data_IF_496282189237
#
_entry.id   IF_496282189237
#
_cell.length_a   1.000
_cell.length_b   1.000
_cell.length_c   1.000
_cell.angle_alpha   90.00
_cell.angle_beta   90.00
_cell.angle_gamma   90.00
#
_symmetry.space_group_name_H-M   'P 1'
#
loop_
_entity.id
_entity.type
_entity.pdbx_description
1 polymer ?
#
# COMPACT_ATOMS: atom_id res chain seq x y z
N UNK A 1 -50.76 -21.92 -50.72
CA UNK A 1 -49.82 -20.59 -49.70
C UNK A 1 -50.37 -20.51 -48.68
N UNK A 2 -49.95 -20.28 -47.55
CA UNK A 2 -48.45 -19.60 -47.37
C UNK A 2 -48.27 -20.31 -45.40
N UNK A 3 -47.05 -20.81 -45.15
CA UNK A 3 -46.06 -20.99 -44.06
C UNK A 3 -46.29 -19.65 -43.18
N UNK A 4 -46.91 -19.53 -41.97
CA UNK A 4 -46.34 -18.94 -40.81
C UNK A 4 -45.59 -19.59 -40.15
N UNK A 5 -44.39 -19.67 -39.76
CA UNK A 5 -43.10 -20.24 -38.55
C UNK A 5 -43.63 -18.90 -38.29
N UNK A 6 -44.27 -19.45 -36.51
CA UNK A 6 -44.20 -18.49 -35.61
C UNK A 6 -42.29 -18.32 -34.76
N UNK A 7 -42.05 -16.84 -35.39
CA UNK A 7 -40.95 -16.83 -34.27
C UNK A 7 -40.86 -16.13 -32.97
N UNK A 8 -41.51 -17.48 -32.40
CA UNK A 8 -41.47 -16.79 -30.56
C UNK A 8 -40.60 -17.67 -29.91
N UNK A 9 -39.48 -18.40 -30.40
CA UNK A 9 -38.41 -18.77 -29.71
C UNK A 9 -37.17 -18.02 -29.28
N UNK A 10 -37.20 -17.09 -30.03
CA UNK A 10 -35.45 -16.65 -30.38
C UNK A 10 -35.18 -14.73 -28.99
N UNK A 11 -36.14 -14.46 -28.71
CA UNK A 11 -36.06 -13.40 -28.41
C UNK A 11 -36.17 -13.39 -26.63
N UNK A 12 -36.30 -14.90 -25.94
CA UNK A 12 -36.08 -14.79 -24.49
C UNK A 12 -34.38 -15.46 -24.33
N UNK A 13 -33.88 -15.90 -25.24
CA UNK A 13 -32.47 -16.37 -25.22
C UNK A 13 -31.65 -15.19 -25.31
N UNK A 14 -31.63 -13.95 -26.01
CA UNK A 14 -31.20 -12.67 -26.28
C UNK A 14 -31.19 -11.77 -25.08
N UNK A 15 -32.29 -11.95 -24.45
CA UNK A 15 -32.53 -11.21 -22.97
C UNK A 15 -31.61 -11.24 -21.69
N UNK A 16 -31.56 -13.16 -22.32
CA UNK A 16 -30.62 -13.31 -20.79
C UNK A 16 -29.02 -13.86 -21.38
N UNK A 17 -28.40 -13.65 -22.50
CA UNK A 17 -27.15 -13.30 -22.95
C UNK A 17 -26.87 -11.35 -22.68
N UNK A 18 -27.97 -10.39 -22.82
CA UNK A 18 -27.52 -8.98 -22.73
C UNK A 18 -27.44 -8.97 -20.82
N UNK A 19 -28.26 -9.56 -20.27
CA UNK A 19 -27.78 -9.34 -18.74
C UNK A 19 -26.79 -10.39 -18.30
N UNK A 20 -26.16 -11.23 -18.91
CA UNK A 20 -25.33 -11.83 -18.73
C UNK A 20 -24.25 -11.45 -19.03
N UNK A 21 -23.55 -10.33 -20.05
CA UNK A 21 -22.82 -9.65 -20.56
C UNK A 21 -22.26 -8.32 -19.66
N UNK A 22 -23.45 -7.86 -19.10
CA UNK A 22 -22.72 -6.68 -17.93
C UNK A 22 -21.99 -7.29 -16.81
N UNK A 23 -21.91 -8.49 -16.50
CA UNK A 23 -20.41 -8.27 -15.90
C UNK A 23 -19.21 -8.42 -16.05
N UNK A 24 -18.96 -7.20 -15.69
CA UNK A 24 -17.30 -6.80 -15.25
C UNK A 24 -16.86 -6.39 -17.42
N UNK A 25 -16.98 -5.20 -17.06
CA UNK A 25 -15.71 -4.40 -17.91
C UNK A 25 -15.02 -4.33 -16.35
N UNK A 26 -14.03 -5.57 -16.61
CA UNK A 26 -13.15 -5.24 -15.63
C UNK A 26 -11.70 -4.04 -16.46
N UNK A 27 -12.40 -2.88 -16.35
CA UNK A 27 -10.57 -2.26 -16.79
C UNK A 27 -9.62 -2.67 -15.87
N UNK A 28 -8.75 -3.12 -17.07
CA UNK A 28 -7.85 -3.67 -16.90
C UNK A 28 -6.35 -2.99 -15.94
N UNK A 29 -7.37 -1.78 -15.37
CA UNK A 29 -6.33 -0.94 -14.38
C UNK A 29 -5.45 -1.92 -13.37
N UNK A 30 -4.65 -1.95 -12.96
CA UNK A 30 -4.17 -2.73 -11.88
C UNK A 30 -3.78 -1.21 -10.97
N UNK A 31 -4.21 -1.62 -9.33
CA UNK A 31 -4.32 -0.60 -8.71
C UNK A 31 -3.28 -1.07 -7.60
N UNK A 32 -2.94 -0.14 -6.98
CA UNK A 32 -2.23 -0.34 -5.76
C UNK A 32 -2.61 -0.63 -4.24
N UNK A 33 -1.99 -1.91 -3.81
CA UNK A 33 -2.39 -2.60 -2.74
C UNK A 33 -1.50 -2.32 -1.79
N UNK A 34 -1.47 -1.55 -0.72
CA UNK A 34 -0.63 -1.40 0.58
C UNK A 34 -0.50 -2.93 1.61
N UNK A 35 0.44 -3.86 1.79
CA UNK A 35 0.29 -5.10 2.51
C UNK A 35 1.27 -4.93 3.45
N UNK A 36 0.75 -4.83 4.95
CA UNK A 36 1.55 -4.64 6.09
C UNK A 36 1.74 -5.94 6.45
N UNK A 37 3.06 -5.88 6.93
CA UNK A 37 4.07 -7.73 7.16
C UNK A 37 3.92 -7.58 9.09
N UNK A 38 3.02 -8.86 9.62
CA UNK A 38 3.33 -8.54 10.86
C UNK A 38 3.97 -10.13 11.58
N UNK A 39 4.54 -9.97 12.77
CA UNK A 39 4.94 -11.28 13.34
C UNK A 39 4.04 -11.49 13.99
N UNK A 40 3.60 -13.26 13.69
CA UNK A 40 2.45 -13.47 14.49
C UNK A 40 2.88 -13.81 15.98
N UNK A 41 2.19 -13.81 17.14
CA UNK A 41 2.54 -14.41 18.47
C UNK A 41 2.98 -15.33 18.86
N UNK A 42 2.87 -16.70 17.57
CA UNK A 42 3.68 -17.63 18.21
C UNK A 42 4.56 -18.19 16.82
N UNK A 43 5.51 -17.14 16.31
CA UNK A 43 5.87 -17.63 14.78
C UNK A 43 7.34 -19.03 15.20
N UNK A 44 7.43 -20.00 13.92
CA UNK A 44 7.76 -20.59 14.24
C UNK A 44 9.51 -20.89 14.74
N UNK A 45 9.87 -21.48 15.45
CA UNK A 45 11.57 -21.23 15.62
C UNK A 45 12.50 -21.87 14.09
N UNK A 46 13.34 -21.22 14.07
CA UNK A 46 13.98 -21.66 12.84
C UNK A 46 15.33 -21.65 13.20
N UNK A 47 16.31 -22.66 13.30
CA UNK A 47 17.42 -22.81 13.67
C UNK A 47 18.64 -21.88 12.57
N UNK A 48 19.79 -21.17 12.57
CA UNK A 48 20.48 -20.56 11.91
C UNK A 48 20.21 -20.87 9.75
N UNK A 49 20.61 -22.15 9.40
CA UNK A 49 20.41 -22.57 8.68
C UNK A 49 19.25 -22.47 7.24
N UNK A 50 18.32 -22.81 8.33
CA UNK A 50 16.84 -22.72 7.64
C UNK A 50 16.44 -21.18 7.63
N UNK A 51 16.83 -20.44 8.88
CA UNK A 51 16.34 -19.06 8.86
C UNK A 51 17.29 -18.36 7.42
N UNK A 52 18.87 -18.52 7.21
CA UNK A 52 19.33 -17.87 6.20
C UNK A 52 18.86 -18.33 5.08
N UNK A 53 18.31 -19.54 5.19
CA UNK A 53 17.51 -20.02 3.74
C UNK A 53 16.30 -19.07 3.33
N UNK A 54 15.73 -19.44 4.84
CA UNK A 54 14.63 -18.60 3.76
C UNK A 54 14.16 -17.23 3.99
N UNK A 55 15.64 -16.84 4.46
CA UNK A 55 15.84 -15.01 4.16
C UNK A 55 16.28 -15.19 2.41
N UNK A 56 17.10 -15.79 1.87
CA UNK A 56 17.37 -16.15 0.53
C UNK A 56 16.37 -15.94 -0.29
N UNK A 57 15.16 -17.39 0.06
CA UNK A 57 13.67 -17.48 -0.84
C UNK A 57 13.37 -16.35 -0.68
N UNK A 58 13.32 -15.17 0.25
CA UNK A 58 12.66 -14.43 0.17
C UNK A 58 13.08 -13.19 -0.77
N UNK A 59 14.46 -12.46 -0.58
CA UNK A 59 15.16 -11.94 -1.47
C UNK A 59 14.63 -12.57 -2.68
N UNK A 60 14.94 -13.98 -2.63
CA UNK A 60 14.94 -13.96 -4.52
C UNK A 60 13.00 -14.04 -5.00
N UNK A 61 12.33 -14.15 -4.20
CA UNK A 61 10.82 -13.98 -4.55
C UNK A 61 10.42 -12.29 -5.07
N UNK A 62 11.23 -11.18 -3.84
CA UNK A 62 11.44 -9.90 -3.96
C UNK A 62 11.62 -9.43 -5.48
N UNK A 63 12.95 -10.00 -5.43
CA UNK A 63 13.43 -9.88 -6.99
C UNK A 63 12.38 -10.39 -8.46
N UNK A 64 12.15 -11.18 -8.28
CA UNK A 64 11.20 -12.25 -9.10
C UNK A 64 9.61 -11.72 -9.10
N UNK A 65 9.27 -10.83 -8.09
CA UNK A 65 7.80 -10.07 -8.03
C UNK A 65 8.06 -8.49 -8.74
N UNK A 66 9.08 -8.03 -8.49
CA UNK A 66 9.79 -6.89 -9.29
C UNK A 66 9.52 -7.10 -10.36
N UNK A 67 10.53 -7.78 -11.12
CA UNK A 67 10.92 -8.11 -12.45
C UNK A 67 9.48 -8.33 -13.25
N UNK A 68 8.32 -9.00 -12.50
CA UNK A 68 6.94 -9.33 -12.80
C UNK A 68 6.14 -7.54 -13.32
N UNK A 69 6.58 -6.80 -12.59
CA UNK A 69 5.81 -5.32 -12.50
C UNK A 69 4.46 -5.47 -11.28
N UNK A 70 4.68 -6.88 -10.26
CA UNK A 70 3.93 -7.19 -9.56
C UNK A 70 4.08 -6.45 -8.07
N UNK A 71 5.25 -6.05 -7.45
CA UNK A 71 5.78 -5.19 -6.22
C UNK A 71 6.37 -3.54 -6.75
N UNK A 72 6.38 -2.95 -6.14
CA UNK A 72 6.67 -1.93 -6.72
C UNK A 72 7.66 -1.10 -5.72
N UNK A 73 7.17 -1.53 -4.58
CA UNK A 73 8.15 -0.94 -2.94
C UNK A 73 8.04 -2.32 -2.40
N UNK A 74 9.39 -2.30 -1.32
CA UNK A 74 9.37 -3.07 -0.24
C UNK A 74 10.05 -2.75 0.75
N UNK A 75 9.97 -3.22 1.71
CA UNK A 75 11.09 -3.07 2.91
C UNK A 75 10.53 -3.20 4.28
N UNK A 76 11.37 -2.98 4.88
CA UNK A 76 11.50 -3.37 6.77
C UNK A 76 11.37 -2.25 6.96
N UNK A 77 10.55 -2.28 8.42
CA UNK A 77 10.59 -1.51 9.50
C UNK A 77 11.60 -1.68 10.48
N UNK A 78 12.63 -0.19 11.02
CA UNK A 78 13.58 -0.10 11.81
C UNK A 78 13.60 -0.71 13.41
N UNK A 79 12.42 -0.64 13.42
CA UNK A 79 11.86 -1.06 15.03
C UNK A 79 11.87 -2.39 14.96
N UNK A 80 12.46 -3.49 16.09
CA UNK A 80 12.05 -4.49 16.19
C UNK A 80 10.46 -5.08 17.07
N UNK A 81 9.32 -4.48 16.42
CA UNK A 81 7.84 -4.49 16.76
C UNK A 81 7.35 -5.79 16.01
N UNK A 82 6.59 -6.11 16.20
CA UNK A 82 5.11 -7.08 15.71
C UNK A 82 5.10 -6.23 14.36
N UNK A 83 5.00 -5.13 14.03
CA UNK A 83 4.70 -4.70 12.88
C UNK A 83 6.60 -4.88 12.25
N UNK A 84 6.91 -5.68 10.75
CA UNK A 84 7.73 -5.67 10.51
C UNK A 84 8.20 -5.20 8.76
N UNK A 85 7.41 -4.78 8.70
CA UNK A 85 7.62 -4.15 7.12
C UNK A 85 6.14 -3.92 6.26
N UNK A 86 6.32 -3.59 5.05
CA UNK A 86 5.67 -3.35 4.14
C UNK A 86 5.35 -4.06 2.40
N UNK A 87 4.70 -4.25 1.96
CA UNK A 87 4.71 -4.70 0.43
C UNK A 87 4.26 -3.32 0.11
N UNK A 88 4.21 -2.51 -1.37
CA UNK A 88 3.14 -2.32 -1.95
C UNK A 88 3.26 -2.77 -3.50
N UNK A 89 1.99 -3.61 -3.62
CA UNK A 89 1.74 -4.24 -5.38
C UNK A 89 1.02 -4.09 -6.20
N UNK A 90 1.07 -4.18 -7.16
CA UNK A 90 -0.06 -3.94 -8.42
C UNK A 90 -0.67 -4.86 -9.01
N UNK A 91 -1.91 -4.81 -8.42
CA UNK A 91 -3.15 -5.75 -8.17
C UNK A 91 -4.31 -5.81 -9.19
N UNK A 92 -5.07 -6.19 -9.75
CA UNK A 92 -6.61 -6.12 -10.72
C UNK A 92 -7.52 -6.32 -9.13
N UNK A 93 -7.39 -7.04 -8.19
CA UNK A 93 -8.47 -6.26 -6.93
C UNK A 93 -7.40 -6.99 -5.63
N UNK A 94 -8.27 -6.53 -4.35
CA UNK A 94 -7.79 -6.83 -3.39
C UNK A 94 -7.33 -8.74 -2.64
N UNK A 95 -8.00 -9.44 -3.36
CA UNK A 95 -8.37 -10.56 -3.29
C UNK A 95 -7.02 -11.37 -4.30
N UNK A 96 -6.07 -10.50 -4.90
CA UNK A 96 -5.02 -10.97 -5.97
C UNK A 96 -4.15 -10.49 -5.06
N UNK A 97 -4.06 -9.46 -4.69
CA UNK A 97 -2.69 -8.55 -4.14
C UNK A 97 -2.84 -9.94 -2.72
N UNK A 98 -4.07 -10.14 -1.97
CA UNK A 98 -4.04 -10.97 -0.64
C UNK A 98 -3.54 -12.64 -1.13
N UNK A 99 -3.81 -13.48 -2.36
CA UNK A 99 -3.32 -14.17 -2.91
C UNK A 99 -2.15 -14.27 -2.93
N UNK A 100 -1.69 -13.28 -3.58
CA UNK A 100 0.06 -13.13 -3.71
C UNK A 100 1.00 -12.44 -2.79
N UNK A 101 0.46 -11.84 -1.83
CA UNK A 101 0.88 -11.73 -0.47
C UNK A 101 0.84 -12.65 0.58
N UNK A 102 0.26 -14.06 0.08
CA UNK A 102 0.48 -15.81 1.30
C UNK A 102 1.15 -16.05 0.60
N UNK A 103 1.97 -15.99 -1.04
CA UNK A 103 2.52 -17.05 -1.54
C UNK A 103 4.04 -16.52 -0.77
N UNK A 104 4.38 -15.36 -0.24
CA UNK A 104 5.53 -14.86 0.20
C UNK A 104 6.02 -16.01 0.92
N UNK A 105 7.42 -16.50 0.68
CA UNK A 105 8.41 -17.56 1.69
C UNK A 105 7.95 -17.29 3.20
N UNK A 106 8.34 -16.31 3.83
CA UNK A 106 8.24 -15.78 4.99
C UNK A 106 6.68 -15.78 5.43
N UNK A 107 5.62 -15.75 4.58
CA UNK A 107 4.44 -15.72 5.01
C UNK A 107 3.85 -17.09 4.94
N UNK A 108 4.12 -18.23 4.32
CA UNK A 108 3.45 -20.08 3.78
C UNK A 108 5.16 -20.39 4.87
N UNK A 109 6.04 -19.78 5.45
CA UNK A 109 6.66 -20.32 6.44
C UNK A 109 5.89 -20.00 8.09
N UNK A 110 4.68 -19.31 7.80
CA UNK A 110 3.73 -18.66 9.47
C UNK A 110 4.72 -17.79 10.20
N UNK A 111 6.01 -17.49 9.50
CA UNK A 111 6.92 -16.55 10.40
C UNK A 111 5.93 -15.10 10.35
N UNK A 112 5.38 -14.75 9.22
CA UNK A 112 4.95 -13.26 9.17
C UNK A 112 3.10 -13.56 8.97
N UNK A 113 2.17 -12.97 9.39
CA UNK A 113 0.96 -12.49 8.86
C UNK A 113 1.01 -11.25 8.10
N UNK A 114 0.08 -11.60 7.17
CA UNK A 114 -0.13 -10.12 6.25
C UNK A 114 -1.54 -9.33 6.93
N UNK A 115 -1.98 -8.42 6.10
CA UNK A 115 -2.80 -7.54 6.37
C UNK A 115 -2.97 -6.26 5.39
N UNK A 116 -3.72 -6.98 4.23
CA UNK A 116 -4.03 -6.18 2.97
C UNK A 116 -4.63 -5.19 2.89
N UNK A 117 -4.17 -3.22 2.54
CA UNK A 117 -4.99 -2.27 2.41
C UNK A 117 -5.09 -1.87 1.19
N UNK A 118 -6.64 -1.10 0.88
CA UNK A 118 -6.35 -0.54 -0.12
C UNK A 118 -7.56 -1.01 -1.33
N UNK A 119 -7.83 -0.58 -2.00
CA UNK A 119 -6.90 0.52 -3.44
C UNK A 119 -6.27 1.66 -2.38
N UNK A 120 -4.98 2.05 -2.55
CA UNK A 120 -4.46 3.11 -1.92
C UNK A 120 -4.06 4.23 -3.42
N UNK A 121 -5.04 4.87 -3.15
CA UNK A 121 -5.29 6.07 -3.85
C UNK A 121 -4.21 6.82 -3.68
N UNK A 122 -3.01 6.92 -4.77
CA UNK A 122 -1.96 7.73 -4.58
C UNK A 122 -1.51 7.72 -6.68
N UNK A 123 -0.61 8.70 -7.05
CA UNK A 123 -0.48 8.99 -8.25
C UNK A 123 0.92 8.28 -8.09
N UNK A 124 1.22 7.05 -8.50
CA UNK A 124 2.73 5.99 -8.46
C UNK A 124 3.62 6.75 -9.67
N UNK A 125 3.14 7.31 -10.74
CA UNK A 125 4.33 7.88 -12.04
C UNK A 125 4.60 9.16 -11.59
N UNK A 126 4.00 9.50 -10.35
CA UNK A 126 4.75 10.92 -9.63
C UNK A 126 5.85 10.95 -8.87
N UNK A 127 5.88 9.50 -7.86
CA UNK A 127 6.43 9.44 -6.77
C UNK A 127 7.37 8.03 -6.67
N UNK A 128 6.90 6.96 -7.40
CA UNK A 128 7.69 5.48 -7.62
C UNK A 128 8.46 5.49 -9.19
N UNK A 129 9.96 5.18 -8.64
CA UNK A 129 10.96 4.97 -9.68
C UNK A 129 11.27 3.70 -9.83
N UNK A 130 11.19 3.18 -11.15
CA UNK A 130 11.87 1.69 -11.42
C UNK A 130 13.46 1.78 -11.33
N UNK A 131 14.06 0.81 -10.65
CA UNK A 131 15.39 0.71 -10.23
C UNK A 131 16.16 -0.05 -11.16
N UNK A 132 17.18 0.94 -11.37
CA UNK A 132 18.35 0.34 -12.53
C UNK A 132 19.01 -0.86 -11.55
N UNK A 133 19.49 -1.56 -11.89
CA UNK A 133 19.95 -2.88 -11.49
C UNK A 133 21.21 -2.73 -10.57
N UNK A 134 21.71 -1.21 -10.78
CA UNK A 134 23.50 -0.88 -10.11
C UNK A 134 23.09 -0.01 -8.91
N UNK A 135 21.97 0.08 -8.63
CA UNK A 135 21.63 1.52 -7.28
C UNK A 135 21.45 -0.06 -6.30
N UNK A 136 22.85 -0.29 -5.66
CA UNK A 136 22.82 -0.35 -4.21
C UNK A 136 22.48 -0.29 -2.76
N UNK A 137 21.78 -0.38 -1.95
CA UNK A 137 21.78 0.03 -0.65
C UNK A 137 20.35 0.07 0.04
N UNK A 138 19.89 0.80 1.32
CA UNK A 138 18.35 0.97 1.74
C UNK A 138 18.39 2.30 2.09
N UNK A 139 17.36 3.38 1.85
CA UNK A 139 16.92 4.29 2.10
C UNK A 139 16.15 4.52 3.60
N UNK A 140 16.29 5.34 4.73
CA UNK A 140 15.57 5.49 5.25
C UNK A 140 14.33 6.45 5.22
N UNK A 141 13.14 6.01 5.39
CA UNK A 141 11.60 7.14 5.29
C UNK A 141 11.26 6.79 6.82
N UNK A 142 9.93 7.85 7.03
CA UNK A 142 9.36 7.54 7.85
C UNK A 142 8.00 6.88 7.69
N UNK A 143 7.38 6.26 7.67
CA UNK A 143 5.82 5.89 7.40
C UNK A 143 5.04 5.98 8.19
N UNK A 144 3.79 6.88 7.90
CA UNK A 144 2.54 7.40 8.75
C UNK A 144 1.66 7.20 8.30
N UNK A 145 1.35 6.03 9.64
CA UNK A 145 -0.12 5.69 9.44
C UNK A 145 -1.23 6.87 9.98
N UNK A 146 -2.19 6.80 9.18
CA UNK A 146 -3.13 7.55 10.05
C UNK A 146 -4.47 7.08 10.41
N UNK A 147 -4.83 6.95 11.31
CA UNK A 147 -5.86 5.91 11.73
C UNK A 147 -7.21 7.71 12.52
N UNK A 148 -8.63 6.56 12.58
CA UNK A 148 -9.60 7.26 13.26
C UNK A 148 -8.84 8.37 14.72
N UNK A 149 -9.22 9.92 14.95
CA UNK A 149 -8.64 9.79 16.27
C UNK A 149 -10.00 10.00 16.93
N UNK A 150 -10.08 10.60 18.16
CA UNK A 150 -11.01 10.90 18.96
C UNK A 150 -11.84 11.47 18.76
N UNK A 151 -12.16 12.15 17.95
CA UNK A 151 -13.14 13.12 17.50
C UNK A 151 -13.83 12.64 16.20
N UNK A 152 -13.09 11.81 15.64
CA UNK A 152 -13.76 10.94 14.26
C UNK A 152 -15.13 10.28 14.18
N UNK A 153 -15.87 11.02 13.42
CA UNK A 153 -17.34 10.00 12.83
C UNK A 153 -17.43 9.68 12.14
N UNK A 154 -18.81 8.99 11.39
CA UNK A 154 -18.65 9.01 10.09
C UNK A 154 -19.20 10.65 9.20
N UNK A 155 -19.76 10.84 10.05
CA UNK A 155 -20.56 12.38 9.86
C UNK A 155 -19.72 13.76 9.89
N UNK A 156 -18.62 13.46 10.31
CA UNK A 156 -17.16 14.38 10.82
C UNK A 156 -17.24 15.49 9.12
N UNK A 157 -17.32 16.69 9.46
CA UNK A 157 -17.17 17.63 8.46
C UNK A 157 -16.06 17.36 7.28
N UNK A 158 -15.88 16.58 6.91
CA UNK A 158 -15.09 15.99 5.51
C UNK A 158 -14.53 17.15 4.89
N UNK A 159 -15.94 17.94 4.36
CA UNK A 159 -16.39 18.89 3.25
C UNK A 159 -14.97 19.83 3.39
N UNK A 160 -15.10 20.43 4.77
CA UNK A 160 -14.65 22.30 5.34
C UNK A 160 -13.18 21.56 5.94
N UNK A 161 -12.73 20.18 5.54
CA UNK A 161 -11.43 20.40 6.10
C UNK A 161 -10.86 19.17 5.36
N UNK A 162 -11.12 18.45 4.26
CA UNK A 162 -10.16 18.31 3.18
C UNK A 162 -10.12 18.71 1.89
N UNK A 163 -9.93 20.40 1.71
CA UNK A 163 -9.36 20.88 0.96
C UNK A 163 -8.02 21.35 1.71
N UNK A 164 -8.37 21.85 2.73
CA UNK A 164 -7.42 22.29 3.69
C UNK A 164 -5.91 21.08 4.08
N UNK A 165 -6.38 20.06 4.30
CA UNK A 165 -5.68 18.97 4.38
C UNK A 165 -4.92 18.22 2.78
N UNK A 166 -5.80 18.79 1.57
CA UNK A 166 -5.12 18.51 0.67
C UNK A 166 -3.75 19.61 0.06
N UNK A 167 -4.18 20.68 0.75
CA UNK A 167 -3.18 21.64 0.49
C UNK A 167 -1.85 21.55 1.40
N UNK A 168 -2.25 20.85 2.57
CA UNK A 168 -1.23 20.81 3.43
C UNK A 168 -0.32 19.88 2.82
N UNK A 169 -1.08 18.78 2.35
CA UNK A 169 -0.16 17.53 1.68
C UNK A 169 0.74 17.95 0.63
N UNK A 170 0.19 18.90 -0.49
CA UNK A 170 0.83 19.57 -1.53
C UNK A 170 1.69 20.41 -1.00
N UNK A 171 1.65 21.00 0.01
CA UNK A 171 3.06 21.86 0.34
C UNK A 171 3.87 21.41 0.91
N UNK A 172 4.05 20.02 1.77
CA UNK A 172 4.84 18.97 2.13
C UNK A 172 5.46 18.44 1.37
N UNK A 173 4.58 17.92 0.26
CA UNK A 173 4.98 17.08 -1.47
C UNK A 173 6.12 18.02 -1.74
N UNK A 174 5.86 19.29 -1.97
CA UNK A 174 6.83 20.20 -2.80
C UNK A 174 7.66 20.74 -2.43
N UNK A 175 8.00 21.03 -0.87
CA UNK A 175 8.97 21.18 0.06
C UNK A 175 10.03 19.30 0.43
N UNK A 176 9.48 18.79 -0.74
CA UNK A 176 10.27 17.43 -0.45
C UNK A 176 10.49 16.85 0.99
N UNK A 177 9.41 17.24 1.89
CA UNK A 177 9.01 16.28 2.88
C UNK A 177 8.20 15.56 3.25
N UNK A 178 7.07 15.08 2.44
CA UNK A 178 6.63 13.79 2.02
C UNK A 178 6.97 13.11 0.53
N UNK A 179 6.99 12.50 0.08
CA UNK A 179 7.58 11.73 -0.70
C UNK A 179 6.30 10.90 -1.65
N UNK A 180 5.25 10.78 -0.81
CA UNK A 180 4.00 9.93 -1.33
C UNK A 180 2.93 10.16 -0.34
N UNK A 181 1.80 10.66 -0.66
CA UNK A 181 0.56 10.43 0.47
C UNK A 181 -0.32 10.17 -0.18
N UNK A 182 -1.75 9.04 0.40
CA UNK A 182 -2.71 8.76 0.07
C UNK A 182 -4.06 8.09 0.42
N UNK A 183 -5.02 8.07 0.52
CA UNK A 183 -6.04 7.33 1.55
C UNK A 183 -6.45 5.30 0.57
N UNK A 184 -6.36 5.02 1.78
CA UNK A 184 -7.23 3.59 1.64
C UNK A 184 -8.66 3.55 0.89
N UNK A 185 -8.96 2.85 -0.17
CA UNK A 185 -10.26 2.85 -0.33
C UNK A 185 -11.70 1.98 0.48
N UNK A 186 -10.86 0.87 0.89
CA UNK A 186 -11.67 0.10 1.65
C UNK A 186 -11.79 0.53 2.91
N UNK A 187 -12.15 1.62 3.87
CA UNK A 187 -12.64 2.07 4.99
C UNK A 187 -12.06 1.49 6.34
N UNK A 188 -10.97 0.50 5.85
CA UNK A 188 -10.37 0.15 7.05
C UNK A 188 -9.34 0.98 7.94
N UNK A 189 -8.40 0.19 9.02
CA UNK A 189 -7.97 1.43 9.57
C UNK A 189 -6.55 0.88 9.63
N UNK A 190 -5.54 1.21 9.60
CA UNK A 190 -5.44 3.10 8.96
C UNK A 190 -6.05 3.25 7.85
N UNK A 191 -6.52 4.58 7.70
CA UNK A 191 -7.39 5.10 6.84
C UNK A 191 -6.59 5.48 5.44
N UNK A 192 -5.32 5.50 5.78
CA UNK A 192 -4.53 5.80 4.79
C UNK A 192 -2.65 5.73 5.17
N UNK A 193 -1.89 6.28 4.74
CA UNK A 193 -0.49 6.19 4.88
C UNK A 193 -0.10 7.37 4.38
N UNK A 194 1.39 7.83 4.63
CA UNK A 194 1.82 9.18 3.92
C UNK A 194 3.72 8.83 4.30
N UNK A 195 4.29 8.52 3.69
CA UNK A 195 5.58 8.38 3.39
C UNK A 195 6.63 9.86 3.22
N UNK A 196 7.16 10.40 4.83
CA UNK A 196 7.85 11.05 5.12
C UNK A 196 9.61 11.25 4.49
N UNK A 197 9.76 12.22 4.19
CA UNK A 197 11.57 11.93 4.04
C UNK A 197 12.12 11.79 4.54
N UNK A 198 11.42 12.72 6.36
CA UNK A 198 12.29 12.87 7.08
C UNK A 198 12.58 12.26 8.67
N UNK A 199 12.97 11.86 9.22
CA UNK A 199 13.08 11.01 10.42
C UNK A 199 11.60 11.81 11.42
N UNK A 200 11.36 10.29 12.57
CA UNK A 200 10.22 10.05 12.81
C UNK A 200 9.58 11.42 13.68
N UNK A 201 10.49 11.77 14.63
CA UNK A 201 10.04 13.20 15.57
C UNK A 201 10.41 14.82 14.45
N UNK A 202 10.45 14.59 13.19
CA UNK A 202 10.24 15.37 12.37
C UNK A 202 9.20 15.54 11.61
N UNK A 203 8.91 14.26 11.64
CA UNK A 203 7.33 13.44 10.45
C UNK A 203 6.23 14.22 11.36
N UNK A 204 6.53 13.65 13.05
CA UNK A 204 5.46 14.49 13.22
C UNK A 204 5.25 15.22 13.81
N UNK A 205 6.29 16.26 14.25
CA UNK A 205 6.70 17.95 14.79
C UNK A 205 5.51 18.13 12.75
N UNK A 206 5.80 17.91 11.78
CA UNK A 206 5.29 18.85 10.53
C UNK A 206 3.69 17.94 10.90
N UNK A 207 3.39 17.29 10.81
CA UNK A 207 2.17 16.05 10.81
C UNK A 207 1.00 16.89 11.86
N UNK A 208 1.58 17.59 12.72
CA UNK A 208 0.72 18.02 13.57
C UNK A 208 0.18 19.36 13.15
N UNK A 209 0.38 20.06 11.87
CA UNK A 209 0.09 21.20 11.41
C UNK A 209 -0.79 20.56 10.68
N UNK A 210 -1.56 19.47 9.49
CA UNK A 210 -2.19 19.23 9.23
C UNK A 210 -3.44 19.12 9.91
N UNK A 211 -4.74 20.28 9.39
CA UNK A 211 -5.59 20.67 9.72
C UNK A 211 -7.06 19.63 10.25
N UNK A 212 -6.30 18.33 9.68
CA UNK A 212 -7.48 17.07 10.65
C UNK A 212 -6.65 16.24 11.68
N UNK A 213 -5.66 16.19 11.85
CA UNK A 213 -4.88 16.24 13.11
C UNK A 213 -5.30 17.28 13.98
N UNK A 214 -4.91 18.36 13.88
CA UNK A 214 -5.32 19.63 14.78
C UNK A 214 -6.71 19.63 15.38
N UNK A 215 -7.47 19.08 14.54
CA UNK A 215 -8.91 19.28 14.95
C UNK A 215 -9.32 17.88 15.58
N UNK A 216 -8.51 16.52 15.70
CA UNK A 216 -8.47 15.72 16.51
C UNK A 216 -9.25 14.52 15.64
N UNK A 217 -9.76 14.46 14.56
CA UNK A 217 -10.02 13.81 13.68
C UNK A 217 -9.29 12.82 12.86
N UNK A 218 -7.76 13.03 12.63
CA UNK A 218 -7.07 12.17 12.47
C UNK A 218 -6.12 11.90 13.85
N UNK A 219 -5.49 10.00 13.99
CA UNK A 219 -4.59 10.39 14.88
C UNK A 219 -3.24 9.01 14.18
N UNK A 220 -2.38 9.63 14.35
CA UNK A 220 -0.68 9.48 13.87
C UNK A 220 -0.25 8.25 14.48
N UNK A 221 0.17 7.33 13.87
CA UNK A 221 1.11 6.32 13.97
C UNK A 221 2.58 6.16 12.93
N UNK A 222 3.56 7.06 13.83
CA UNK A 222 4.93 6.37 12.66
C UNK A 222 5.67 5.41 12.86
N UNK A 223 6.54 5.25 12.06
CA UNK A 223 7.24 4.11 11.58
C UNK A 223 8.40 4.50 11.10
N UNK A 224 10.05 4.18 11.39
CA UNK A 224 11.01 4.46 10.64
C UNK A 224 10.90 3.43 9.61
N UNK A 225 10.66 3.28 8.85
CA UNK A 225 11.05 2.50 7.08
C UNK A 225 12.05 2.58 6.45
N UNK A 226 12.00 1.55 6.03
CA UNK A 226 13.20 0.81 5.24
C UNK A 226 13.00 0.93 3.44
N UNK A 227 13.64 1.27 2.48
CA UNK A 227 13.52 0.87 0.76
C UNK A 227 14.71 0.83 0.34
N UNK A 228 14.49 -0.06 -1.01
CA UNK A 228 15.29 0.04 -1.89
C UNK A 228 15.76 1.56 -2.04
N UNK A 229 17.59 1.80 -2.52
CA UNK A 229 17.75 3.35 -2.52
C UNK A 229 17.45 3.87 -3.98
N UNK A 230 16.71 4.96 -4.41
CA UNK A 230 15.96 5.57 -5.74
C UNK A 230 14.50 5.06 -5.54
N UNK A 231 14.02 3.99 -4.96
CA UNK A 231 12.39 3.78 -5.15
C UNK A 231 11.42 5.03 -5.11
N UNK A 232 11.65 5.53 -4.07
CA UNK A 232 11.14 6.58 -4.43
C UNK A 232 11.81 8.48 -4.89
N UNK A 233 10.77 8.76 -5.19
CA UNK A 233 11.64 10.41 -6.44
C UNK A 233 12.67 11.42 -5.22
N UNK A 234 13.47 11.36 -5.85
CA UNK A 234 15.02 12.39 -4.89
C UNK A 234 13.98 13.55 -4.51
N UNK A 235 14.01 13.15 -2.90
CA UNK A 235 13.98 14.43 -2.32
C UNK A 235 14.87 14.25 -0.96
N UNK A 236 16.30 13.71 -0.76
CA UNK A 236 17.08 13.96 -0.25
C UNK A 236 16.44 13.21 0.88
N UNK A 237 16.92 11.71 0.55
CA UNK A 237 16.29 10.37 2.20
C UNK A 237 17.23 11.39 3.41
N UNK A 238 16.57 11.29 4.52
CA UNK A 238 17.90 11.30 5.62
C UNK A 238 18.70 9.93 5.99
N UNK A 239 20.14 10.85 6.18
CA UNK A 239 20.68 9.62 6.49
C UNK A 239 20.78 9.76 7.86
N UNK A 240 20.88 7.93 8.64
CA UNK A 240 20.76 8.59 9.93
C UNK A 240 22.40 8.54 10.33
N UNK A 241 22.53 9.31 11.51
CA UNK A 241 23.47 9.00 12.16
C UNK A 241 23.46 8.31 12.62
N UNK A 242 25.11 7.65 12.70
CA UNK A 242 25.65 6.81 13.10
C UNK A 242 25.62 6.35 14.67
N UNK A 243 25.21 5.79 15.40
CA UNK A 243 25.58 5.19 16.80
C UNK A 243 26.84 5.19 17.03
#
# INVERSE_FOLDING_TARGET
MSRKLSFIAIVVLVILGIAYSQKQETSNQRQLFLVFLKRPANPPQLDKEAAEKLQNEHMANIRKMYAENKLVMAGPFGADTPLRGIFVLTASSAEEATKWANEYPAVKAGRLAIDVRGPWRIKPEEAIHHLDQETQGLEQYTLVCMFRGEKWTPEFPLKDYLPKHLAFLQDMMSKGKIAVAGPFTDRGDPLGVSIYTVPADEAMKLAQDDPLVKAGYFKLEPHAWLTGKGVLAPGMPFKPQPH
#
